data_IF_695304325257
#
_entry.id   IF_695304325257
#
_cell.length_a   1.000
_cell.length_b   1.000
_cell.length_c   1.000
_cell.angle_alpha   90.00
_cell.angle_beta   90.00
_cell.angle_gamma   90.00
#
_symmetry.space_group_name_H-M   'P 1'
#
loop_
_entity.id
_entity.type
_entity.pdbx_description
1 polymer ?
#
# COMPACT_ATOMS: atom_id res chain seq x y z
N UNK A 1 6.80 -3.64 -18.08
CA UNK A 1 6.66 -2.37 -17.52
C UNK A 1 7.78 -2.22 -16.92
N UNK A 2 8.52 -1.50 -16.70
CA UNK A 2 9.53 -0.98 -15.59
C UNK A 2 9.43 -1.41 -14.62
N UNK A 3 10.35 -2.00 -13.67
CA UNK A 3 9.86 -1.93 -12.19
C UNK A 3 10.42 -0.67 -11.44
N UNK A 4 9.10 -0.53 -10.64
CA UNK A 4 8.94 0.25 -9.50
C UNK A 4 9.98 0.36 -8.47
N UNK A 5 10.81 1.71 -8.04
CA UNK A 5 11.45 1.45 -7.33
C UNK A 5 12.93 2.26 -7.39
N UNK A 6 13.85 2.13 -6.38
CA UNK A 6 14.99 2.66 -6.17
C UNK A 6 16.29 1.64 -6.78
N UNK A 7 16.53 0.56 -6.50
CA UNK A 7 17.13 -0.84 -5.87
C UNK A 7 17.80 -0.87 -7.74
N UNK A 8 16.94 -0.84 -8.35
CA UNK A 8 16.99 -1.00 -9.89
C UNK A 8 18.41 -0.18 -10.38
N UNK A 9 18.07 0.79 -10.20
CA UNK A 9 19.29 1.76 -10.47
C UNK A 9 20.68 2.04 -9.59
N UNK A 10 20.77 1.03 -8.99
CA UNK A 10 22.11 1.02 -7.61
C UNK A 10 23.10 -0.15 -8.76
N UNK A 11 24.11 -0.17 -8.18
CA UNK A 11 25.33 -0.81 -8.95
C UNK A 11 25.21 -1.99 -8.79
N UNK A 12 25.47 -2.97 -9.04
CA UNK A 12 25.58 -4.47 -8.83
C UNK A 12 26.36 -4.49 -7.67
N UNK A 13 25.94 -5.83 -6.44
CA UNK A 13 26.39 -6.37 -5.53
C UNK A 13 26.20 -5.91 -4.03
N UNK A 14 25.56 -4.50 -4.47
CA UNK A 14 25.00 -4.03 -3.39
C UNK A 14 24.74 -4.40 -2.20
N UNK A 15 24.54 -4.52 -0.79
CA UNK A 15 23.75 -5.47 0.06
C UNK A 15 23.80 -4.12 0.97
N UNK A 16 21.79 -4.22 1.12
CA UNK A 16 20.87 -3.42 1.96
C UNK A 16 20.62 -4.19 3.63
N UNK A 17 20.42 -3.69 4.48
CA UNK A 17 19.81 -4.17 5.49
C UNK A 17 18.32 -4.39 5.63
N UNK A 18 17.94 -5.21 6.43
CA UNK A 18 16.20 -5.69 5.91
C UNK A 18 15.57 -4.62 6.18
N UNK A 19 15.78 -3.83 7.18
CA UNK A 19 15.07 -2.40 7.82
C UNK A 19 15.06 -1.50 6.48
N UNK A 20 15.83 -1.29 5.79
CA UNK A 20 15.97 -0.50 4.38
C UNK A 20 15.66 -1.10 3.33
N UNK A 21 14.96 -2.43 3.21
CA UNK A 21 14.05 -3.03 2.42
C UNK A 21 12.70 -2.89 2.87
N UNK A 22 12.46 -2.81 3.69
CA UNK A 22 11.23 -2.60 4.38
C UNK A 22 10.97 -0.81 4.44
N UNK A 23 11.89 0.10 4.64
CA UNK A 23 11.54 1.08 4.11
C UNK A 23 11.38 1.44 3.00
N UNK A 24 11.93 0.73 1.71
CA UNK A 24 12.11 0.90 0.79
C UNK A 24 10.81 0.39 -0.12
N UNK A 25 10.14 -0.56 0.49
CA UNK A 25 9.13 -1.42 -0.38
C UNK A 25 7.79 -0.87 0.20
N UNK A 26 7.70 -0.20 1.47
CA UNK A 26 6.79 0.82 1.59
C UNK A 26 6.63 2.50 1.02
N UNK A 27 7.98 2.89 0.98
CA UNK A 27 7.84 4.26 0.95
C UNK A 27 7.92 4.92 -0.66
N UNK A 28 8.61 4.23 -1.74
CA UNK A 28 8.69 3.85 -2.99
C UNK A 28 7.89 2.75 -3.51
N UNK A 29 7.52 1.64 -2.97
CA UNK A 29 6.51 0.75 -3.32
C UNK A 29 7.95 -0.19 -4.73
N UNK A 30 8.81 -0.17 -4.09
CA UNK A 30 10.04 -0.89 -4.64
C UNK A 30 10.09 -2.50 -4.74
N UNK A 31 9.77 -2.50 -5.88
CA UNK A 31 9.53 -4.01 -6.55
C UNK A 31 10.25 -5.05 -5.81
N UNK A 32 12.20 -4.62 -6.24
CA UNK A 32 12.97 -5.62 -5.91
C UNK A 32 13.18 -5.53 -3.79
N UNK A 33 12.96 -4.61 -3.92
CA UNK A 33 12.85 -4.34 -2.18
C UNK A 33 11.86 -5.89 -1.44
N UNK A 34 10.54 -5.56 -2.23
CA UNK A 34 8.99 -6.66 -2.08
C UNK A 34 9.81 -8.23 -2.33
N UNK A 35 10.14 -8.25 -3.18
CA UNK A 35 10.55 -9.63 -3.85
C UNK A 35 11.84 -10.12 -2.92
N UNK A 36 12.80 -9.33 -2.72
CA UNK A 36 13.59 -9.88 -1.66
C UNK A 36 13.02 -10.42 -0.38
N UNK A 37 12.60 -9.24 0.14
CA UNK A 37 11.55 -10.01 1.56
C UNK A 37 10.80 -10.95 1.39
N UNK A 38 9.87 -11.40 -0.29
CA UNK A 38 8.99 -12.33 -0.40
C UNK A 38 10.02 -13.25 -0.44
N UNK A 39 10.79 -13.32 -0.81
CA UNK A 39 12.17 -14.95 -1.04
C UNK A 39 12.78 -15.33 0.58
N UNK A 40 13.20 -14.19 1.41
CA UNK A 40 13.53 -14.30 2.79
C UNK A 40 12.47 -14.68 3.76
N UNK A 41 11.22 -14.19 3.74
CA UNK A 41 9.77 -14.54 4.55
C UNK A 41 9.49 -15.88 3.91
N UNK A 42 9.91 -16.14 3.06
CA UNK A 42 8.45 -17.31 2.35
C UNK A 42 7.04 -17.51 2.25
N UNK A 43 6.49 -17.25 1.09
CA UNK A 43 4.97 -17.32 1.00
C UNK A 43 4.25 -17.92 1.81
N UNK A 44 4.49 -19.05 2.41
CA UNK A 44 3.91 -20.12 3.01
C UNK A 44 3.61 -19.40 4.64
N UNK A 45 4.74 -18.75 4.64
CA UNK A 45 5.04 -17.74 6.10
C UNK A 45 3.83 -16.63 6.02
N UNK A 46 3.52 -15.63 5.33
CA UNK A 46 3.10 -14.56 4.96
C UNK A 46 1.85 -15.07 4.70
N UNK A 47 1.43 -16.12 3.84
CA UNK A 47 -0.21 -16.43 4.35
C UNK A 47 -0.43 -16.82 5.39
N UNK A 48 0.09 -17.87 6.15
CA UNK A 48 -0.30 -18.27 7.25
C UNK A 48 -0.46 -17.02 8.16
N UNK A 49 0.35 -15.59 8.25
CA UNK A 49 0.48 -14.80 9.02
C UNK A 49 -0.65 -13.99 8.75
N UNK A 50 -1.36 -14.02 7.36
CA UNK A 50 -2.11 -13.12 6.98
C UNK A 50 -3.93 -13.79 7.58
N UNK A 51 -3.73 -15.13 7.55
CA UNK A 51 -4.77 -15.86 8.13
C UNK A 51 -4.75 -16.57 9.15
N UNK A 52 -4.31 -16.02 10.28
CA UNK A 52 -3.94 -15.70 11.88
C UNK A 52 -4.53 -14.53 11.92
N UNK A 53 -4.16 -13.60 10.96
CA UNK A 53 -5.05 -11.88 11.55
C UNK A 53 -6.25 -11.57 10.76
N UNK A 54 -7.17 -12.88 10.47
CA UNK A 54 -8.00 -13.08 9.72
C UNK A 54 -8.18 -11.98 8.69
N UNK A 55 -6.78 -11.65 7.65
CA UNK A 55 -7.21 -11.38 6.14
C UNK A 55 -7.62 -11.95 5.29
N UNK A 56 -8.86 -12.69 5.64
CA UNK A 56 -9.18 -13.60 4.47
C UNK A 56 -9.82 -13.38 2.78
N UNK A 57 -9.05 -11.62 2.37
CA UNK A 57 -9.25 -11.41 1.09
C UNK A 57 -7.91 -10.79 0.87
N UNK A 58 -7.10 -11.75 1.06
CA UNK A 58 -5.61 -11.29 0.88
C UNK A 58 -5.10 -12.86 0.48
N UNK A 59 -4.14 -12.87 -0.44
CA UNK A 59 -3.96 -14.04 -1.18
C UNK A 59 -2.72 -13.42 -2.19
N UNK A 60 -1.02 -14.24 -1.68
CA UNK A 60 0.03 -14.22 -1.90
C UNK A 60 0.78 -15.32 -3.17
N UNK A 61 0.16 -15.31 -4.35
CA UNK A 61 0.29 -16.91 -5.09
C UNK A 61 2.08 -16.74 -5.66
N UNK A 62 1.93 -15.68 -6.19
CA UNK A 62 3.90 -15.30 -7.12
C UNK A 62 4.65 -13.84 -6.29
N UNK A 63 5.74 -13.72 -6.43
CA UNK A 63 6.38 -12.50 -6.31
C UNK A 63 5.88 -11.40 -7.36
N UNK A 64 6.10 -10.25 -7.12
CA UNK A 64 6.25 -9.38 -8.21
C UNK A 64 6.50 -9.30 -9.82
N UNK A 65 5.74 -8.89 -10.76
CA UNK A 65 5.99 -8.68 -11.99
C UNK A 65 6.82 -9.93 -12.28
N UNK A 66 6.06 -11.24 -12.42
CA UNK A 66 5.57 -12.49 -13.12
C UNK A 66 5.59 -12.46 -14.23
N UNK A 67 4.76 -12.09 -15.43
CA UNK A 67 3.87 -11.72 -16.56
C UNK A 67 3.67 -13.25 -16.55
N UNK A 68 4.50 -14.34 -16.46
CA UNK A 68 4.24 -15.49 -16.77
C UNK A 68 3.38 -15.96 -16.67
N UNK A 69 3.41 -16.24 -14.98
CA UNK A 69 2.43 -16.99 -14.15
C UNK A 69 1.12 -15.59 -14.20
N UNK A 70 1.40 -14.29 -13.95
CA UNK A 70 0.19 -13.86 -14.58
C UNK A 70 -0.83 -13.91 -15.70
N UNK A 71 -0.69 -14.43 -17.01
CA UNK A 71 -1.01 -14.59 -17.97
C UNK A 71 -1.77 -15.94 -17.78
N UNK A 72 -1.34 -17.18 -17.03
CA UNK A 72 -1.55 -18.19 -16.44
C UNK A 72 -2.87 -18.32 -15.35
N UNK A 73 -3.25 -17.21 -15.11
CA UNK A 73 -4.40 -16.62 -13.94
C UNK A 73 -3.31 -16.69 -12.19
N UNK A 74 -2.17 -17.01 -12.05
CA UNK A 74 -1.60 -17.15 -11.03
C UNK A 74 -1.75 -15.58 -10.86
N UNK A 75 -2.28 -14.73 -10.06
CA UNK A 75 -2.58 -13.41 -9.67
C UNK A 75 -2.22 -13.37 -8.06
N UNK A 76 -1.68 -12.17 -7.44
CA UNK A 76 -1.86 -12.20 -6.11
C UNK A 76 -3.57 -11.35 -6.02
N UNK A 77 -3.79 -11.42 -5.18
CA UNK A 77 -5.62 -10.64 -4.72
C UNK A 77 -5.64 -10.34 -3.69
N UNK A 78 -6.12 -8.96 -3.49
CA UNK A 78 -6.87 -8.43 -2.06
C UNK A 78 -7.85 -8.00 -2.10
N UNK A 79 -8.43 -7.87 -0.97
CA UNK A 79 -10.45 -6.94 -0.81
C UNK A 79 -10.05 -5.61 0.27
N UNK A 80 -10.68 -4.90 -0.12
CA UNK A 80 -10.64 -3.50 0.18
C UNK A 80 -10.68 -3.99 2.12
N UNK A 81 -11.58 -5.00 2.74
CA UNK A 81 -12.25 -5.21 3.81
C UNK A 81 -10.83 -5.98 4.51
N UNK A 82 -10.17 -7.21 3.82
CA UNK A 82 -8.67 -7.28 4.67
C UNK A 82 -8.19 -6.48 4.38
N UNK A 83 -7.86 -4.68 3.57
CA UNK A 83 -7.27 -3.76 3.86
C UNK A 83 -7.45 -3.01 5.25
N UNK A 84 -8.90 -2.87 5.14
CA UNK A 84 -9.27 -2.09 6.51
C UNK A 84 -9.37 -2.81 7.67
N UNK A 85 -9.41 -4.15 7.74
CA UNK A 85 -9.11 -5.13 8.96
C UNK A 85 -7.84 -4.92 9.59
N UNK A 86 -6.62 -4.73 8.44
CA UNK A 86 -5.35 -4.72 8.75
C UNK A 86 -4.94 -3.55 9.00
N UNK A 87 -5.65 -2.39 8.42
CA UNK A 87 -5.09 -0.72 9.27
C UNK A 87 -6.19 -0.62 10.48
N UNK A 88 -6.70 -1.25 10.96
CA UNK A 88 -7.58 -1.32 12.42
C UNK A 88 -6.85 -1.49 13.32
N UNK A 89 -5.78 -2.91 12.73
CA UNK A 89 -5.44 -3.82 13.74
C UNK A 89 -4.18 -2.73 14.33
N UNK A 90 -3.51 -2.27 13.02
CA UNK A 90 -2.43 -1.54 13.04
C UNK A 90 -2.66 0.03 14.00
N UNK A 91 -3.50 0.72 13.30
CA UNK A 91 -4.18 1.89 13.99
C UNK A 91 -4.59 1.41 15.84
N UNK A 92 -4.92 0.52 16.07
CA UNK A 92 -5.11 -0.21 17.46
C UNK A 92 -3.75 -0.68 18.19
N UNK A 93 -2.85 -0.66 17.50
CA UNK A 93 -1.33 -0.62 18.10
C UNK A 93 -1.54 -2.43 18.22
N UNK A 94 -2.21 -3.23 17.60
CA UNK A 94 -2.26 -4.61 18.07
C UNK A 94 -1.77 -5.51 17.32
N UNK A 95 -0.93 -5.16 15.83
CA UNK A 95 -0.22 -5.72 14.87
C UNK A 95 1.12 -6.09 15.68
N UNK A 96 1.30 -7.05 15.83
CA UNK A 96 2.77 -8.06 16.25
C UNK A 96 2.47 -7.09 17.80
N UNK A 97 2.97 -6.30 18.34
CA UNK A 97 3.45 -5.25 19.46
C UNK A 97 2.99 -3.74 19.18
N UNK A 98 2.11 -3.08 20.23
CA UNK A 98 2.78 -1.18 20.36
C UNK A 98 3.49 -0.44 19.34
N UNK A 99 4.83 -1.15 19.96
CA UNK A 99 5.69 -0.58 19.39
C UNK A 99 6.19 -0.67 17.98
N UNK A 100 5.74 -2.68 16.97
CA UNK A 100 5.70 -2.57 16.04
C UNK A 100 4.93 -1.93 15.48
N UNK A 101 3.60 -2.06 15.89
CA UNK A 101 2.32 -1.31 15.00
C UNK A 101 3.11 0.51 15.02
N UNK A 102 3.33 1.03 16.06
CA UNK A 102 4.08 2.37 15.46
C UNK A 102 5.21 2.48 14.64
N UNK A 103 6.00 1.63 14.32
CA UNK A 103 7.06 1.90 13.49
C UNK A 103 6.56 1.40 11.93
N UNK A 104 5.83 0.39 12.12
CA UNK A 104 4.52 0.16 10.58
C UNK A 104 3.94 1.41 10.23
N UNK A 105 3.69 2.06 11.20
CA UNK A 105 2.81 3.37 10.98
C UNK A 105 3.32 4.32 10.01
N UNK A 106 4.84 4.41 11.12
CA UNK A 106 6.03 5.72 10.57
C UNK A 106 6.28 5.08 9.46
N UNK A 107 6.84 4.40 8.41
CA UNK A 107 6.93 4.11 7.40
C UNK A 107 5.56 4.16 6.18
N UNK A 108 4.32 3.81 6.64
CA UNK A 108 3.52 4.50 5.78
C UNK A 108 3.27 5.88 5.61
N UNK A 109 3.41 6.48 6.73
CA UNK A 109 3.43 8.46 7.35
C UNK A 109 4.70 8.86 6.08
N UNK A 110 5.95 8.19 6.07
CA UNK A 110 6.67 8.54 5.21
C UNK A 110 6.67 7.73 3.39
N UNK A 111 5.59 7.63 2.76
CA UNK A 111 4.96 7.72 1.61
C UNK A 111 5.23 8.71 0.74
N UNK A 112 6.13 8.32 -0.44
CA UNK A 112 6.26 9.78 -1.66
C UNK A 112 5.37 9.07 -2.83
N UNK A 113 4.97 8.48 -2.57
CA UNK A 113 3.73 8.13 -3.61
C UNK A 113 2.36 8.98 -3.05
N UNK A 114 1.99 10.30 -3.48
CA UNK A 114 1.27 10.86 -2.90
C UNK A 114 0.27 11.56 -3.97
N UNK A 115 -0.02 10.76 -4.58
CA UNK A 115 -0.72 11.15 -6.16
C UNK A 115 -2.47 11.00 -5.92
N UNK A 116 -2.52 10.18 -4.88
CA UNK A 116 -3.67 9.31 -4.40
C UNK A 116 -4.60 9.91 -2.97
N UNK A 117 -4.62 9.25 -2.37
CA UNK A 117 -5.20 9.96 -0.92
C UNK A 117 -4.97 10.64 -0.78
N UNK A 118 -3.37 11.71 -0.47
CA UNK A 118 -3.19 12.63 0.21
C UNK A 118 -3.41 14.01 -0.96
N UNK A 119 -3.83 13.27 -2.34
CA UNK A 119 -4.07 14.35 -3.36
C UNK A 119 -4.35 15.80 -3.06
N UNK A 120 -5.55 15.87 -2.66
CA UNK A 120 -6.50 16.73 -1.96
C UNK A 120 -5.85 17.22 -0.48
N UNK A 121 -5.90 16.37 0.05
CA UNK A 121 -5.13 16.29 1.40
C UNK A 121 -4.14 17.37 2.16
N UNK A 122 -3.16 17.08 1.28
CA UNK A 122 -1.82 17.64 1.51
C UNK A 122 -1.69 19.58 1.53
N UNK A 123 -2.32 19.96 0.48
CA UNK A 123 -2.75 21.66 0.86
C UNK A 123 -3.45 22.00 1.97
N UNK A 124 -4.16 21.21 2.63
CA UNK A 124 -4.96 21.28 3.72
C UNK A 124 -4.41 20.70 5.10
N UNK A 125 -3.20 20.49 4.77
CA UNK A 125 -2.03 19.93 5.88
C UNK A 125 -3.10 18.32 6.70
N UNK A 126 -3.57 17.94 6.60
CA UNK A 126 -4.01 16.43 6.68
C UNK A 126 -3.67 15.60 6.49
N UNK A 127 -2.75 14.73 7.94
CA UNK A 127 -1.50 13.81 7.16
C UNK A 127 -2.29 12.35 6.69
N UNK A 128 -1.79 11.54 6.31
CA UNK A 128 -1.94 10.22 6.45
C UNK A 128 -0.66 9.13 6.51
N UNK A 129 -1.33 7.97 6.28
CA UNK A 129 -0.51 6.99 6.85
C UNK A 129 -1.31 5.87 5.44
N UNK A 130 -0.30 5.61 3.92
CA UNK A 130 -1.16 4.81 3.40
C UNK A 130 -0.17 4.47 2.60
N UNK A 131 -0.58 3.29 1.76
CA UNK A 131 0.27 2.22 0.83
C UNK A 131 -0.76 2.09 -0.70
N UNK A 132 0.23 2.92 -1.65
CA UNK A 132 -0.46 2.13 -3.47
C UNK A 132 -0.46 1.12 -3.73
N UNK A 133 -1.11 0.66 -4.65
CA UNK A 133 -0.32 -0.21 -5.73
C UNK A 133 -1.58 -0.10 -7.05
N UNK A 134 -0.58 -0.45 -7.75
CA UNK A 134 -0.72 -0.27 -9.51
C UNK A 134 -0.24 -1.15 -10.29
N UNK A 135 -1.04 -1.73 -11.30
CA UNK A 135 -0.71 -2.64 -12.28
C UNK A 135 -1.89 -2.59 -13.60
N UNK A 136 -1.62 -2.88 -14.54
CA UNK A 136 -2.45 -3.12 -15.81
C UNK A 136 -3.83 -2.90 -15.41
N UNK A 137 -4.87 -1.86 -15.63
CA UNK A 137 -6.04 -1.93 -15.53
C UNK A 137 -6.37 -1.90 -13.91
N UNK A 138 -5.78 -1.40 -12.93
CA UNK A 138 -5.69 -1.56 -11.83
C UNK A 138 -4.90 -0.09 -10.91
N UNK A 139 -5.43 0.35 -9.40
CA UNK A 139 -5.26 1.44 -9.17
C UNK A 139 -5.87 1.24 -7.73
N UNK A 140 -4.79 1.34 -6.89
CA UNK A 140 -5.34 0.97 -5.44
C UNK A 140 -4.70 2.18 -4.18
N UNK A 141 -5.06 2.32 -3.20
CA UNK A 141 -4.50 3.23 -1.77
C UNK A 141 -5.48 2.72 -0.93
N UNK A 142 -4.88 2.82 0.04
CA UNK A 142 -5.39 1.84 1.33
C UNK A 142 -4.38 2.45 2.68
N UNK A 143 -5.48 3.22 3.53
CA UNK A 143 -4.60 3.94 4.60
C UNK A 143 -5.39 4.50 5.90
N UNK A 144 -4.87 4.63 6.16
CA UNK A 144 -5.27 6.12 7.69
C UNK A 144 -5.36 7.83 7.24
N UNK A 145 -6.28 7.90 7.44
CA UNK A 145 -6.81 9.65 6.88
C UNK A 145 -6.53 10.02 8.37
N UNK A 146 -5.99 11.35 9.11
CA UNK A 146 -5.76 11.74 10.04
C UNK A 146 -5.97 12.99 10.41
N UNK A 147 -7.87 13.03 9.93
CA UNK A 147 -8.55 14.25 10.23
C UNK A 147 -8.78 14.80 11.45
N UNK A 148 -9.65 15.36 12.31
CA UNK A 148 -10.81 15.61 13.55
C UNK A 148 -10.61 13.69 14.47
N UNK A 149 -10.99 13.04 13.28
CA UNK A 149 -10.92 11.60 14.27
C UNK A 149 -10.26 10.60 13.17
N UNK A 150 -9.01 9.82 12.93
CA UNK A 150 -8.59 9.04 12.55
C UNK A 150 -9.54 8.00 11.25
N UNK A 151 -9.81 8.06 10.01
CA UNK A 151 -10.38 7.32 9.34
C UNK A 151 -9.58 6.29 8.93
N UNK A 152 -10.38 5.04 8.62
CA UNK A 152 -9.75 4.19 7.31
C UNK A 152 -10.47 4.52 5.98
N UNK A 153 -9.57 4.68 5.21
CA UNK A 153 -9.92 4.43 3.71
C UNK A 153 -9.51 3.51 2.73
N UNK A 154 -10.06 2.89 2.05
CA UNK A 154 -9.39 1.66 1.35
C UNK A 154 -10.07 1.69 0.33
N UNK A 155 -9.48 1.96 -1.24
CA UNK A 155 -9.81 2.07 -2.40
C UNK A 155 -8.67 0.67 -3.00
N UNK A 156 -9.71 0.15 -3.74
CA UNK A 156 -9.38 -1.60 -4.74
C UNK A 156 -10.00 -1.36 -5.76
N UNK A 157 -9.25 -1.74 -7.10
CA UNK A 157 -10.08 -1.64 -8.13
C UNK A 157 -9.10 -3.10 -9.00
N UNK A 158 -9.85 -3.15 -9.77
CA UNK A 158 -9.66 -4.24 -11.02
C UNK A 158 -10.05 -3.77 -12.56
N UNK A 159 -9.65 -4.08 -13.24
CA UNK A 159 -10.46 -4.01 -14.71
C UNK A 159 -10.70 -2.70 -15.54
N UNK A 160 -9.98 -1.22 -14.60
CA UNK A 160 -10.85 -0.49 -14.62
C UNK A 160 -10.02 0.70 -15.96
N UNK A 161 -10.53 1.67 -15.84
CA UNK A 161 -9.98 2.82 -16.83
C UNK A 161 -9.60 3.69 -15.46
N UNK A 162 -8.10 3.67 -15.42
CA UNK A 162 -7.15 3.85 -14.22
C UNK A 162 -7.22 5.38 -14.24
N UNK A 163 -6.84 6.73 -14.85
CA UNK A 163 -7.37 7.64 -14.39
C UNK A 163 -8.46 8.18 -13.79
N UNK A 164 -9.58 7.63 -14.89
CA UNK A 164 -11.05 7.89 -14.12
C UNK A 164 -11.02 7.19 -12.65
N UNK A 165 -10.80 6.21 -12.77
CA UNK A 165 -10.59 5.38 -11.16
C UNK A 165 -9.54 6.22 -9.87
N UNK A 166 -8.86 6.95 -10.13
CA UNK A 166 -7.96 7.85 -9.56
C UNK A 166 -8.12 9.10 -9.17
N UNK A 167 -9.07 9.55 -10.25
CA UNK A 167 -10.17 10.97 -10.10
C UNK A 167 -10.80 10.44 -8.86
N UNK A 168 -11.41 9.40 -8.97
CA UNK A 168 -13.16 8.94 -8.00
C UNK A 168 -12.52 8.95 -6.65
N UNK A 169 -11.33 7.96 -6.64
CA UNK A 169 -10.17 7.73 -5.31
C UNK A 169 -9.92 9.02 -4.54
N UNK A 170 -9.40 10.22 -5.49
CA UNK A 170 -9.09 11.41 -4.90
C UNK A 170 -9.89 11.83 -4.08
N UNK A 171 -11.28 12.05 -5.19
CA UNK A 171 -12.34 12.90 -4.61
C UNK A 171 -12.91 11.89 -3.53
N UNK A 172 -12.84 10.80 -3.17
CA UNK A 172 -13.38 10.39 -2.44
C UNK A 172 -12.54 10.00 -0.87
N UNK A 173 -11.06 10.50 -1.42
CA UNK A 173 -10.57 10.18 0.20
C UNK A 173 -10.51 11.89 0.47
N UNK A 174 -10.83 12.83 -0.20
CA UNK A 174 -11.20 13.98 0.20
C UNK A 174 -12.12 14.30 1.18
N UNK A 175 -13.68 13.47 0.26
CA UNK A 175 -15.10 13.45 1.18
C UNK A 175 -14.79 12.95 2.36
N UNK A 176 -14.04 11.61 2.84
CA UNK A 176 -13.94 11.11 3.66
C UNK A 176 -13.08 12.04 4.78
N UNK A 177 -12.05 12.98 4.24
CA UNK A 177 -12.04 13.94 5.61
C UNK A 177 -12.77 15.24 5.51
N UNK A 178 -14.06 15.13 5.10
CA UNK A 178 -14.85 16.55 4.95
C UNK A 178 -14.02 17.77 4.58
N UNK A 179 -12.98 17.13 3.59
CA UNK A 179 -12.75 18.21 2.38
C UNK A 179 -13.46 18.54 1.27
N UNK A 180 -13.97 19.45 0.66
CA UNK A 180 -14.47 19.97 -0.49
C UNK A 180 -13.50 19.66 -2.19
N UNK A 181 -13.55 18.85 -2.44
CA UNK A 181 -12.51 18.31 -3.62
C UNK A 181 -12.58 19.72 -4.28
N UNK A 182 -13.65 20.88 -4.84
CA UNK A 182 -13.28 21.46 -5.71
C UNK A 182 -13.11 22.93 -5.34
N UNK A 183 -12.87 23.06 -3.89
CA UNK A 183 -12.45 24.08 -3.22
C UNK A 183 -11.11 23.75 -3.20
N UNK A 184 -10.40 22.82 -2.69
CA UNK A 184 -9.08 22.17 -2.75
C UNK A 184 -8.22 22.51 -4.19
N UNK A 185 -8.76 22.86 -5.25
CA UNK A 185 -8.00 23.30 -6.37
C UNK A 185 -7.38 24.68 -6.25
N UNK A 186 -7.73 25.28 -5.45
CA UNK A 186 -8.05 26.88 -5.56
C UNK A 186 -6.87 27.27 -4.50
#
# INVERSE_FOLDING_TARGET
MPSCGAITYLHRGISLPVGDLVTLMIILSDNTATNLLIDLLGREKIMTLGQRLGLSGFVLRRRLFEPELARQGIINEVSAKSCADFMKLLLRGRLVSPGASREMLRHLRDQRLNGKIPFYLHSRGIPSAHKTGEDDGVTHDVGIIYADTPRIFCFVSGHTDVPKAELTLQRLAALCADVDPEEACL
#
